data_IF_609537965058
#
_entry.id   IF_609537965058
#
_cell.length_a   1.000
_cell.length_b   1.000
_cell.length_c   1.000
_cell.angle_alpha   90.00
_cell.angle_beta   90.00
_cell.angle_gamma   90.00
#
_symmetry.space_group_name_H-M   'P 1'
#
loop_
_entity.id
_entity.type
_entity.pdbx_description
1 polymer ?
#
# COMPACT_ATOMS: atom_id res chain seq x y z
N UNK A 1 10.29 -7.84 14.27
CA UNK A 1 8.85 -7.85 15.07
C UNK A 1 8.41 -6.56 14.72
N UNK A 2 7.35 -7.32 13.60
CA UNK A 2 6.42 -6.31 12.81
C UNK A 2 5.32 -5.22 13.64
N UNK A 3 5.87 -3.59 13.89
CA UNK A 3 4.67 -2.85 14.84
C UNK A 3 3.83 -2.87 14.04
N UNK A 4 2.59 -3.21 14.08
CA UNK A 4 1.23 -3.16 13.23
C UNK A 4 0.43 -2.54 14.31
N UNK A 5 -0.38 -1.66 14.05
CA UNK A 5 -0.96 -1.02 14.56
C UNK A 5 -2.38 -0.70 13.38
N UNK A 6 -3.65 -1.31 13.92
CA UNK A 6 -4.87 -0.44 13.28
C UNK A 6 -5.34 0.25 13.77
N UNK A 7 -6.34 1.30 12.94
CA UNK A 7 -6.69 2.59 13.27
C UNK A 7 -8.07 2.31 12.43
N UNK A 8 -9.34 1.89 13.86
CA UNK A 8 -10.58 2.26 13.46
C UNK A 8 -10.89 3.40 14.19
N UNK A 9 -10.61 4.46 12.85
CA UNK A 9 -11.32 5.60 13.27
C UNK A 9 -12.96 5.82 12.52
N UNK A 10 -14.14 6.02 13.18
CA UNK A 10 -15.23 6.11 12.71
C UNK A 10 -15.77 6.48 10.82
N UNK A 11 -14.81 7.83 10.73
CA UNK A 11 -14.79 7.97 9.33
C UNK A 11 -14.44 6.52 8.20
N UNK A 12 -13.31 5.64 8.97
CA UNK A 12 -13.18 4.54 8.43
C UNK A 12 -13.87 3.65 8.20
N UNK A 13 -15.05 3.23 9.37
CA UNK A 13 -15.94 2.46 9.71
C UNK A 13 -17.50 2.60 8.94
N UNK A 14 -17.88 4.17 8.47
CA UNK A 14 -18.51 4.13 7.65
C UNK A 14 -18.56 4.08 6.07
N UNK A 15 -17.30 3.79 5.76
CA UNK A 15 -16.60 3.33 4.67
C UNK A 15 -16.18 2.39 3.74
N UNK A 16 -16.21 1.38 5.33
CA UNK A 16 -15.56 -0.13 5.41
C UNK A 16 -14.18 -0.23 5.00
N UNK A 17 -13.98 0.97 5.26
CA UNK A 17 -12.31 1.09 4.97
C UNK A 17 -11.38 0.72 6.64
N UNK A 18 -10.82 0.60 6.32
CA UNK A 18 -9.30 -0.09 7.12
C UNK A 18 -7.97 0.67 6.88
N UNK A 19 -7.54 1.64 7.63
CA UNK A 19 -5.92 2.04 8.06
C UNK A 19 -5.11 1.22 8.74
N UNK A 20 -3.72 0.56 8.27
CA UNK A 20 -3.25 -0.14 8.53
C UNK A 20 -1.73 0.86 8.97
N UNK A 21 -0.91 0.52 9.98
CA UNK A 21 0.31 1.61 10.21
C UNK A 21 0.97 0.37 10.32
N UNK A 22 2.31 0.27 10.41
CA UNK A 22 3.57 -0.31 10.05
C UNK A 22 5.05 0.34 10.09
N UNK A 23 6.15 -0.43 10.19
CA UNK A 23 7.63 0.21 10.32
C UNK A 23 8.66 -0.74 9.54
N UNK A 24 9.25 -0.55 8.20
CA UNK A 24 10.07 -1.10 7.60
C UNK A 24 11.58 -0.29 7.78
N UNK A 25 12.63 -1.13 7.80
CA UNK A 25 13.77 -0.38 8.20
C UNK A 25 14.48 0.20 6.94
N UNK A 26 14.39 1.17 7.39
CA UNK A 26 14.50 2.82 6.47
C UNK A 26 13.45 3.56 6.23
N UNK A 27 12.43 2.99 6.63
CA UNK A 27 11.14 3.76 6.50
C UNK A 27 10.04 3.46 7.35
N UNK A 28 10.30 4.31 8.55
CA UNK A 28 9.44 4.44 9.39
C UNK A 28 7.96 4.72 9.86
N UNK A 29 7.34 5.60 8.29
CA UNK A 29 6.13 5.41 8.54
C UNK A 29 5.74 4.69 6.89
N UNK A 30 4.60 3.85 7.32
CA UNK A 30 4.54 2.97 6.15
C UNK A 30 2.64 2.87 6.46
N UNK A 31 2.20 2.59 5.61
CA UNK A 31 0.45 2.72 5.89
C UNK A 31 -0.16 1.87 4.89
N UNK A 32 -1.07 1.49 5.01
CA UNK A 32 -1.91 0.45 3.90
C UNK A 32 -3.78 0.72 4.54
N UNK A 33 -3.85 1.38 3.18
CA UNK A 33 -5.56 1.38 3.39
C UNK A 33 -6.15 0.24 2.28
N UNK A 34 -6.95 -0.13 3.16
CA UNK A 34 -7.65 -1.18 3.14
C UNK A 34 -9.49 -0.96 2.78
N UNK A 35 -10.08 -0.84 1.92
CA UNK A 35 -11.26 -1.48 1.59
C UNK A 35 -11.42 -3.22 1.40
N UNK A 36 -12.77 -3.26 2.39
CA UNK A 36 -13.96 -4.70 2.04
C UNK A 36 -14.40 -4.40 0.82
N UNK A 37 -14.72 -3.48 0.22
CA UNK A 37 -15.68 -3.53 -0.86
C UNK A 37 -14.96 -4.22 -2.09
N UNK A 38 -15.36 -4.64 -2.71
CA UNK A 38 -14.67 -5.17 -4.26
C UNK A 38 -15.25 -3.91 -5.11
N UNK A 39 -15.08 -3.09 -5.29
CA UNK A 39 -15.01 -1.57 -6.16
C UNK A 39 -13.90 -1.76 -7.18
N UNK A 40 -14.65 -1.71 -8.37
CA UNK A 40 -13.15 -1.18 -9.63
C UNK A 40 -13.25 0.18 -9.42
N UNK A 41 -11.82 0.42 -9.59
CA UNK A 41 -11.47 1.79 -10.11
C UNK A 41 -12.35 2.43 -11.09
N UNK A 42 -12.99 2.04 -12.38
CA UNK A 42 -13.63 2.26 -13.58
C UNK A 42 -15.05 3.04 -12.63
N UNK A 43 -15.26 2.38 -11.52
CA UNK A 43 -16.93 3.29 -11.13
C UNK A 43 -16.96 4.41 -10.21
N UNK A 44 -17.90 5.14 -10.10
CA UNK A 44 -18.32 5.90 -9.88
C UNK A 44 -17.43 5.82 -7.71
N UNK A 45 -17.92 4.83 -7.93
CA UNK A 45 -17.88 4.47 -6.20
C UNK A 45 -16.41 4.12 -6.09
N UNK A 46 -15.51 3.32 -6.87
CA UNK A 46 -14.01 3.14 -6.82
C UNK A 46 -13.04 4.45 -6.99
N UNK A 47 -13.84 5.33 -8.02
CA UNK A 47 -13.06 6.79 -8.18
C UNK A 47 -13.08 7.66 -6.25
N UNK A 48 -14.49 7.66 -5.98
CA UNK A 48 -15.04 8.21 -4.63
C UNK A 48 -13.90 8.20 -3.20
N UNK A 49 -13.77 6.30 -3.46
CA UNK A 49 -12.99 5.98 -2.73
C UNK A 49 -11.39 5.99 -2.80
N UNK A 50 -11.03 6.20 -4.43
CA UNK A 50 -9.68 6.32 -4.71
C UNK A 50 -9.31 7.94 -4.11
N UNK A 51 -10.16 9.11 -4.71
CA UNK A 51 -10.29 10.25 -3.84
C UNK A 51 -9.83 10.32 -2.60
N UNK A 52 -10.54 9.94 -1.46
CA UNK A 52 -10.52 9.49 -0.31
C UNK A 52 -9.20 9.27 0.06
N UNK A 53 -8.68 8.13 -0.09
CA UNK A 53 -7.39 7.59 -0.03
C UNK A 53 -6.38 8.31 -0.05
N UNK A 54 -6.27 8.52 -1.56
CA UNK A 54 -5.39 10.25 -2.06
C UNK A 54 -5.43 11.14 -0.82
N UNK A 55 -6.28 11.80 -0.62
CA UNK A 55 -6.74 12.67 0.81
C UNK A 55 -6.23 12.12 1.88
N UNK A 56 -6.28 11.12 1.89
CA UNK A 56 -5.78 10.67 3.31
C UNK A 56 -4.21 10.13 3.48
N UNK A 57 -3.74 9.69 2.10
CA UNK A 57 -1.90 9.77 2.02
C UNK A 57 -1.22 11.20 2.45
N UNK A 58 -2.18 11.93 2.01
CA UNK A 58 -1.88 13.35 2.24
C UNK A 58 -1.93 14.01 3.51
N UNK A 59 -2.98 13.40 4.37
CA UNK A 59 -3.20 13.61 5.70
C UNK A 59 -2.00 13.07 6.39
N UNK A 60 -1.66 11.52 6.12
CA UNK A 60 -0.71 11.48 6.90
C UNK A 60 0.80 11.92 6.42
N UNK A 61 1.18 11.89 5.48
CA UNK A 61 2.46 12.26 5.03
C UNK A 61 2.68 14.14 5.56
N UNK A 62 1.47 14.89 5.89
CA UNK A 62 1.37 15.94 6.28
C UNK A 62 1.88 15.69 7.76
N UNK A 63 0.97 15.07 8.57
CA UNK A 63 1.23 14.94 10.08
C UNK A 63 2.51 13.92 10.42
N UNK A 64 2.96 13.51 9.41
CA UNK A 64 4.53 12.38 9.49
C UNK A 64 5.89 13.59 9.17
N UNK A 65 5.58 14.14 8.53
CA UNK A 65 6.69 14.53 8.07
C UNK A 65 6.48 16.37 7.42
N UNK A 66 5.63 16.85 7.72
CA UNK A 66 5.21 18.28 7.16
C UNK A 66 4.62 18.47 5.97
N UNK A 67 5.11 17.48 5.04
CA UNK A 67 4.90 17.65 3.74
C UNK A 67 3.90 16.67 2.71
N UNK A 68 2.67 17.50 2.80
CA UNK A 68 1.71 16.65 2.29
C UNK A 68 2.13 16.12 0.56
N UNK A 69 2.73 16.35 0.08
CA UNK A 69 3.07 15.67 -1.19
C UNK A 69 4.58 14.58 -1.09
N UNK A 70 4.97 14.26 0.02
CA UNK A 70 5.95 13.74 0.59
C UNK A 70 5.82 12.16 0.80
N UNK A 71 5.29 11.57 -0.17
CA UNK A 71 4.86 10.00 0.10
C UNK A 71 4.96 9.29 -0.93
N UNK A 72 5.04 8.00 -1.34
CA UNK A 72 4.83 7.41 -2.46
C UNK A 72 3.61 6.33 -2.33
N UNK A 73 2.60 5.90 -3.17
CA UNK A 73 1.73 4.90 -3.62
C UNK A 73 2.05 3.45 -4.18
N UNK A 74 1.25 2.72 -4.09
CA UNK A 74 1.61 1.39 -4.40
C UNK A 74 0.13 0.73 -4.23
N UNK A 75 -0.28 0.77 -5.16
CA UNK A 75 -1.65 -0.09 -5.44
C UNK A 75 -0.94 -1.49 -5.95
N UNK A 76 -1.53 -2.62 -5.04
CA UNK A 76 -0.85 -4.00 -5.55
C UNK A 76 -2.37 -4.17 -6.09
N UNK A 77 -1.70 -4.82 -7.35
CA UNK A 77 -2.91 -5.68 -8.49
C UNK A 77 -3.33 -6.70 -7.87
N UNK A 78 -4.84 -7.68 -7.72
CA UNK A 78 -5.26 -8.40 -7.73
C UNK A 78 -3.70 -9.52 -8.13
N UNK A 79 -3.24 -10.37 -7.40
CA UNK A 79 -2.21 -11.15 -7.80
C UNK A 79 -3.62 -12.38 -7.99
N UNK A 80 -3.63 -12.83 -9.48
CA UNK A 80 -5.00 -13.72 -9.87
C UNK A 80 -5.70 -14.39 -8.84
N UNK A 81 -6.92 -14.56 -8.65
CA UNK A 81 -7.98 -15.06 -8.19
C UNK A 81 -8.41 -15.50 -6.65
N UNK A 82 -8.21 -14.39 -6.06
CA UNK A 82 -8.68 -14.45 -4.39
C UNK A 82 -9.00 -13.61 -4.02
N UNK A 83 -10.53 -12.81 -3.88
CA UNK A 83 -11.12 -11.53 -3.43
C UNK A 83 -10.10 -10.19 -3.98
N UNK A 84 -10.99 -9.34 -4.70
CA UNK A 84 -10.40 -8.09 -5.23
C UNK A 84 -10.51 -6.94 -4.31
N UNK A 85 -9.94 -7.20 -2.71
CA UNK A 85 -9.94 -6.30 -1.85
C UNK A 85 -9.05 -5.05 -2.30
N UNK A 86 -9.66 -4.12 -2.19
CA UNK A 86 -8.80 -2.41 -2.69
C UNK A 86 -7.75 -2.07 -1.64
N UNK A 87 -6.59 -2.24 -1.84
CA UNK A 87 -5.37 -2.10 -0.98
C UNK A 87 -4.19 -1.10 -1.57
N UNK A 88 -4.17 0.09 -0.57
CA UNK A 88 -3.38 0.90 -1.23
C UNK A 88 -1.98 0.99 -0.25
N UNK A 89 -0.76 1.35 -0.37
CA UNK A 89 0.12 0.78 0.44
C UNK A 89 0.55 2.27 0.23
N UNK A 90 0.66 3.46 1.07
CA UNK A 90 1.20 4.46 1.62
C UNK A 90 2.72 4.38 2.49
N UNK A 91 3.56 4.90 1.16
CA UNK A 91 5.07 5.43 2.15
C UNK A 91 5.05 6.62 2.43
N UNK A 92 5.01 7.21 3.52
CA UNK A 92 6.06 8.31 3.91
C UNK A 92 6.87 8.58 3.89
N UNK A 93 7.61 9.76 2.76
CA UNK A 93 8.96 9.89 2.86
C UNK A 93 9.83 11.14 3.56
N UNK A 94 10.94 11.03 4.31
CA UNK A 94 11.40 12.14 4.34
C UNK A 94 12.04 12.95 3.44
N UNK A 95 13.54 11.55 3.00
CA UNK A 95 14.49 11.68 2.15
C UNK A 95 14.23 10.88 0.54
N UNK A 96 15.18 11.74 0.03
CA UNK A 96 15.41 11.31 -1.48
C UNK A 96 15.63 9.62 -1.57
N UNK A 97 16.71 9.38 -0.32
CA UNK A 97 17.29 8.51 -0.27
C UNK A 97 16.74 7.20 0.06
N UNK A 98 15.24 7.35 0.88
CA UNK A 98 14.29 6.19 1.08
C UNK A 98 13.26 6.09 -0.15
N UNK A 99 13.04 7.27 -0.94
CA UNK A 99 12.74 6.41 -2.40
C UNK A 99 13.27 5.34 -3.14
N UNK A 100 14.85 5.96 -3.18
CA UNK A 100 15.32 4.87 -3.77
C UNK A 100 15.99 3.13 -3.31
N UNK A 101 15.56 3.30 -1.64
CA UNK A 101 15.97 2.51 -0.84
C UNK A 101 14.56 1.64 -1.10
N UNK A 102 13.08 1.86 -1.28
CA UNK A 102 11.88 1.90 -1.69
C UNK A 102 12.25 1.12 -2.69
N UNK A 103 12.32 1.53 -3.92
CA UNK A 103 12.47 0.80 -5.11
C UNK A 103 14.12 -0.06 -5.26
N UNK A 104 14.68 0.09 -4.73
CA UNK A 104 15.91 -1.41 -4.28
C UNK A 104 14.74 -2.55 -3.76
N UNK A 105 14.16 -2.41 -2.69
CA UNK A 105 13.68 -3.34 -2.06
C UNK A 105 12.16 -4.25 -2.91
N UNK A 106 11.48 -3.13 -3.82
CA UNK A 106 10.20 -3.96 -4.81
C UNK A 106 11.15 -4.49 -5.85
N UNK A 107 12.81 -3.64 -6.20
CA UNK A 107 13.25 -4.52 -7.35
C UNK A 107 13.80 -5.87 -6.88
N UNK A 108 14.17 -6.30 -6.16
CA UNK A 108 14.75 -7.34 -5.13
C UNK A 108 12.74 -8.73 -5.18
N UNK A 109 11.85 -8.00 -4.62
CA UNK A 109 10.80 -8.90 -4.59
C UNK A 109 10.24 -9.02 -5.83
N UNK A 110 10.56 -8.12 -6.93
CA UNK A 110 10.04 -8.60 -8.21
C UNK A 110 10.79 -9.62 -8.63
N UNK A 111 12.59 -9.16 -8.60
CA UNK A 111 13.58 -10.63 -8.93
C UNK A 111 13.29 -11.95 -8.45
N UNK A 112 13.16 -11.39 -6.88
CA UNK A 112 12.45 -12.79 -6.53
C UNK A 112 11.11 -14.03 -7.09
N UNK A 113 10.27 -13.40 -7.31
CA UNK A 113 9.00 -13.24 -7.88
C UNK A 113 9.18 -14.15 -8.91
N UNK A 114 10.39 -13.61 -9.97
CA UNK A 114 10.46 -13.70 -11.62
C UNK A 114 11.39 -15.02 -11.28
N UNK A 115 12.49 -15.37 -10.78
CA UNK A 115 13.19 -16.02 -10.05
C UNK A 115 12.10 -17.49 -9.77
N UNK A 116 11.03 -16.91 -8.85
CA UNK A 116 10.41 -17.84 -8.16
C UNK A 116 9.63 -18.73 -9.11
N UNK A 117 9.11 -18.13 -9.99
CA UNK A 117 8.58 -18.63 -11.38
C UNK A 117 8.85 -19.37 -12.33
N UNK A 118 10.02 -18.96 -12.81
CA UNK A 118 11.34 -19.26 -13.45
C UNK A 118 12.06 -21.23 -13.53
N UNK A 119 11.55 -21.24 -11.31
CA UNK A 119 12.16 -22.72 -10.69
C UNK A 119 10.83 -22.86 -10.66
N UNK A 120 10.04 -22.80 -10.42
CA UNK A 120 8.54 -23.27 -10.05
C UNK A 120 8.19 -23.87 -11.48
N UNK A 121 8.28 -23.34 -12.71
CA UNK A 121 8.46 -24.18 -13.97
C UNK A 121 8.77 -25.55 -14.48
N UNK A 122 10.03 -25.16 -13.60
CA UNK A 122 10.73 -27.00 -14.02
C UNK A 122 10.19 -28.02 -12.89
N UNK A 123 9.67 -27.89 -12.02
CA UNK A 123 8.66 -29.01 -11.23
C UNK A 123 7.54 -30.14 -11.70
N UNK A 124 7.19 -29.61 -12.90
CA UNK A 124 6.18 -30.22 -13.74
C UNK A 124 6.39 -30.55 -14.68
N UNK A 125 7.27 -31.44 -14.38
CA UNK A 125 7.64 -32.82 -15.75
C UNK A 125 7.01 -34.31 -14.68
#
# INVERSE_FOLDING_TARGET
MFNRREHRLAAYQERQCLLVSYTLPGLPYCYVLCSEQELKYQTPAGQELWRFFLAEAQRLAHEDVGDPNSFMLIHSGSSAGARRSFHLHVFVLRHRWQKAWLYGVLAVKNLTQMVGAAVGLKRAR
#
